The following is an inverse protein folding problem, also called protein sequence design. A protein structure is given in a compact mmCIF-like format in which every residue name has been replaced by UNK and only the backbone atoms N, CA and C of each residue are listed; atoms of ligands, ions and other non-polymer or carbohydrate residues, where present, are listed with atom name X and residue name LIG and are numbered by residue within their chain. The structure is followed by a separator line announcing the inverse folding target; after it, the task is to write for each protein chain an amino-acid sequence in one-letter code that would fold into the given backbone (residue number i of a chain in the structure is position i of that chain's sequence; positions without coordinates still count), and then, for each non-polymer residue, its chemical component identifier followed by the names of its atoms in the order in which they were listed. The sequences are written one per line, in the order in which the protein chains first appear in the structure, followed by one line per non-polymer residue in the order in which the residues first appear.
data_IF_349742511654
#
_entry.id   IF_349742511654
#
_cell.length_a   1.000
_cell.length_b   1.000
_cell.length_c   1.000
_cell.angle_alpha   90.00
_cell.angle_beta   90.00
_cell.angle_gamma   90.00
#
_symmetry.space_group_name_H-M   'P 1'
#
loop_
_entity.id
_entity.type
_entity.pdbx_description
1 polymer ?
#
# COMPACT_ATOMS: atom_id res chain seq x y z
N UNK A 1 -8.96 5.75 17.90
CA UNK A 1 -7.34 5.07 17.95
C UNK A 1 -6.74 4.37 16.85
N UNK A 2 -5.56 4.93 16.62
CA UNK A 2 -4.88 4.41 15.49
C UNK A 2 -4.39 3.17 15.60
N UNK A 3 -5.00 1.78 14.79
CA UNK A 3 -4.39 0.34 14.84
C UNK A 3 -2.68 0.62 14.78
N UNK A 4 -2.16 0.22 14.85
CA UNK A 4 -0.58 -0.79 14.89
C UNK A 4 -0.61 -0.87 13.47
N UNK A 5 -1.85 -2.00 13.22
CA UNK A 5 -2.22 -2.93 12.06
C UNK A 5 -2.79 -1.74 11.12
N UNK A 6 -2.15 -1.56 10.05
CA UNK A 6 -3.03 -0.10 8.95
C UNK A 6 -2.79 -1.33 7.75
N UNK A 7 -4.72 -0.81 7.36
CA UNK A 7 -4.48 -1.62 5.84
C UNK A 7 -3.77 -1.35 4.63
N UNK A 8 -3.29 -1.70 3.75
CA UNK A 8 -2.42 -1.44 2.56
C UNK A 8 -3.40 -0.64 1.15
N UNK A 9 -4.51 -1.13 1.05
CA UNK A 9 -5.80 -0.96 0.35
C UNK A 9 -6.82 -0.40 0.80
N UNK A 10 -7.68 0.10 -0.25
CA UNK A 10 -9.19 1.48 0.01
C UNK A 10 -10.13 -0.16 -0.55
N UNK A 11 -10.73 0.40 0.01
CA UNK A 11 -12.33 0.05 -0.12
C UNK A 11 -13.07 0.12 -1.37
N UNK A 12 -12.94 1.20 -2.18
CA UNK A 12 -13.45 1.92 -2.48
C UNK A 12 -12.85 2.05 -4.31
N UNK A 13 -11.76 2.46 -4.77
CA UNK A 13 -11.00 2.03 -5.79
C UNK A 13 -10.04 0.88 -6.18
N UNK A 14 -9.76 0.25 -4.85
CA UNK A 14 -8.38 -0.84 -5.18
C UNK A 14 -9.10 -2.53 -5.24
N UNK A 15 -10.36 -2.30 -4.31
CA UNK A 15 -10.76 -3.95 -4.82
C UNK A 15 -11.46 -3.70 -6.57
N UNK A 16 -12.38 -3.03 -6.78
CA UNK A 16 -12.85 -2.66 -7.97
C UNK A 16 -12.10 -2.79 -9.26
N UNK A 17 -10.60 -2.86 -8.89
CA UNK A 17 -9.91 -2.83 -10.03
C UNK A 17 -9.33 -3.85 -9.63
N UNK A 18 -9.82 -5.08 -9.17
CA UNK A 18 -9.43 -6.59 -9.37
C UNK A 18 -11.02 -7.17 -9.80
N UNK A 19 -11.86 -6.87 -9.45
CA UNK A 19 -13.53 -7.09 -9.75
C UNK A 19 -14.78 -6.63 -9.31
N UNK A 20 -15.36 -6.92 -9.70
CA UNK A 20 -17.02 -5.89 -9.74
C UNK A 20 -17.23 -6.19 -8.73
N UNK A 21 -16.58 -5.56 -7.46
CA UNK A 21 -17.21 -6.56 -5.80
C UNK A 21 -18.63 -5.81 -5.64
N UNK A 22 -19.62 -5.13 -6.16
CA UNK A 22 -21.20 -4.87 -5.99
C UNK A 22 -21.90 -6.02 -6.21
N UNK A 23 -21.44 -6.91 -6.83
CA UNK A 23 -21.82 -8.38 -7.13
C UNK A 23 -21.94 -9.32 -5.86
N UNK A 24 -20.90 -9.04 -5.04
CA UNK A 24 -20.72 -9.85 -3.28
C UNK A 24 -21.61 -9.04 -2.55
N UNK A 25 -21.99 -8.01 -2.83
CA UNK A 25 -23.47 -7.22 -1.51
C UNK A 25 -24.83 -8.40 -1.72
N UNK A 26 -24.61 -9.40 -0.56
CA UNK A 26 -25.42 -10.59 -0.94
C UNK A 26 -25.83 -10.51 0.23
N UNK A 27 -27.26 -10.11 0.00
CA UNK A 27 -28.64 -10.13 1.45
C UNK A 27 -28.94 -11.73 1.84
N UNK A 28 -29.13 -12.06 2.40
CA UNK A 28 -29.40 -13.49 2.49
C UNK A 28 -31.28 -13.32 3.13
N UNK A 29 -31.86 -14.22 2.49
CA UNK A 29 -33.66 -14.00 2.43
C UNK A 29 -33.97 -14.86 3.73
N UNK A 30 -34.65 -14.15 5.30
CA UNK A 30 -35.23 -14.88 6.17
C UNK A 30 -36.23 -15.27 5.57
N UNK A 31 -36.79 -16.36 6.54
CA UNK A 31 -38.25 -17.06 6.38
C UNK A 31 -39.31 -16.23 6.35
N UNK A 32 -40.18 -16.48 5.74
CA UNK A 32 -41.36 -15.83 5.63
C UNK A 32 -42.74 -16.49 6.85
N UNK A 33 -42.15 -16.47 8.33
CA UNK A 33 -42.80 -17.19 8.96
C UNK A 33 -42.98 -16.73 10.46
N UNK A 34 -43.07 -15.15 10.09
CA UNK A 34 -43.27 -14.33 11.45
C UNK A 34 -44.77 -14.53 12.09
N UNK A 35 -44.86 -14.63 13.80
CA UNK A 35 -45.81 -14.47 14.61
C UNK A 35 -46.40 -13.22 15.33
N UNK A 36 -47.14 -13.44 15.93
CA UNK A 36 -47.57 -12.39 16.56
C UNK A 36 -46.54 -12.65 18.46
N UNK A 37 -45.88 -11.49 18.71
CA UNK A 37 -45.83 -11.53 20.25
C UNK A 37 -46.63 -11.59 21.26
N UNK A 38 -48.00 -11.36 20.82
CA UNK A 38 -48.89 -10.70 21.84
C UNK A 38 -48.77 -9.88 22.38
N UNK A 39 -47.63 -8.72 22.53
CA UNK A 39 -47.87 -7.33 22.30
C UNK A 39 -48.22 -6.66 20.95
N UNK A 40 -49.13 -5.57 20.89
CA UNK A 40 -49.48 -4.89 19.51
C UNK A 40 -48.08 -4.87 19.09
N UNK A 41 -48.29 -4.56 17.69
CA UNK A 41 -47.42 -3.90 16.56
C UNK A 41 -45.61 -4.96 17.02
N UNK A 42 -45.62 -6.17 17.62
CA UNK A 42 -44.23 -6.55 17.75
C UNK A 42 -44.45 -8.07 17.05
N UNK A 43 -43.70 -8.33 16.33
CA UNK A 43 -43.41 -9.23 15.87
C UNK A 43 -42.10 -10.63 16.05
N UNK A 44 -42.65 -11.65 16.17
CA UNK A 44 -41.17 -12.57 16.28
C UNK A 44 -41.05 -12.98 15.26
N UNK A 45 -39.94 -14.03 14.64
CA UNK A 45 -39.09 -14.91 13.48
C UNK A 45 -38.90 -15.88 14.55
N UNK A 46 -39.02 -16.91 14.73
CA UNK A 46 -38.38 -17.70 15.22
C UNK A 46 -37.22 -18.55 14.31
N UNK A 47 -35.86 -19.22 15.10
CA UNK A 47 -34.72 -19.62 14.23
C UNK A 47 -34.57 -19.13 12.80
N UNK A 48 -34.53 -17.71 13.04
CA UNK A 48 -33.98 -16.51 12.39
C UNK A 48 -31.84 -16.79 11.82
N UNK A 49 -31.95 -17.52 12.52
CA UNK A 49 -29.61 -17.57 12.57
C UNK A 49 -29.86 -15.97 12.94
N UNK A 50 -28.49 -16.05 13.15
CA UNK A 50 -27.57 -14.51 13.84
C UNK A 50 -27.95 -13.43 12.80
N UNK A 51 -28.69 -12.23 13.18
CA UNK A 51 -28.87 -11.31 12.14
C UNK A 51 -27.69 -9.71 12.94
N UNK A 52 -26.97 -9.25 12.04
CA UNK A 52 -26.58 -7.86 12.36
C UNK A 52 -27.24 -6.64 11.61
N UNK A 53 -27.10 -6.90 10.59
CA UNK A 53 -28.56 -5.80 10.26
C UNK A 53 -29.66 -6.45 9.36
N UNK A 54 -31.14 -5.52 9.34
CA UNK A 54 -32.13 -5.77 8.64
C UNK A 54 -32.99 -5.42 7.83
N UNK A 55 -33.31 -5.73 6.30
CA UNK A 55 -33.90 -5.01 5.53
C UNK A 55 -35.01 -5.48 5.59
N UNK A 56 -36.10 -4.67 5.25
CA UNK A 56 -37.36 -5.07 5.13
C UNK A 56 -37.92 -4.21 3.60
N UNK A 57 -38.02 -5.19 2.72
CA UNK A 57 -38.35 -4.44 1.42
C UNK A 57 -37.01 -3.76 0.74
N UNK A 58 -36.32 -3.87 0.76
CA UNK A 58 -34.71 -2.77 0.55
C UNK A 58 -34.22 -1.95 1.27
N UNK A 59 -35.11 -1.70 2.84
CA UNK A 59 -35.17 -0.38 3.42
C UNK A 59 -34.49 -1.05 4.55
N UNK A 60 -33.39 -0.32 5.14
CA UNK A 60 -32.55 -0.79 6.45
C UNK A 60 -33.77 -0.76 7.77
N UNK A 61 -33.46 -1.52 9.08
CA UNK A 61 -34.68 -1.27 10.14
C UNK A 61 -33.62 -1.16 11.24
N UNK A 62 -34.41 0.00 12.28
CA UNK A 62 -33.27 0.58 13.25
C UNK A 62 -33.00 -0.53 14.13
N UNK A 63 -31.43 -0.81 14.54
CA UNK A 63 -31.26 -1.77 15.26
C UNK A 63 -31.79 -0.93 16.96
N UNK A 64 -32.21 -1.68 17.74
CA UNK A 64 -32.48 -1.13 19.57
C UNK A 64 -31.59 -2.07 20.37
N UNK A 65 -31.07 -2.37 21.32
CA UNK A 65 -30.72 -3.21 22.20
C UNK A 65 -31.79 -3.36 23.20
N UNK A 66 -32.96 -2.84 23.23
CA UNK A 66 -34.10 -2.79 23.88
C UNK A 66 -34.89 -3.61 23.50
N UNK A 67 -36.53 -3.59 24.05
CA UNK A 67 -37.56 -4.33 23.11
C UNK A 67 -38.05 -3.62 21.99
N UNK A 68 -38.14 -3.95 20.73
CA UNK A 68 -38.34 -2.65 19.98
C UNK A 68 -39.87 -2.18 20.06
N UNK A 69 -40.01 -0.76 20.14
CA UNK A 69 -41.61 -0.28 20.59
C UNK A 69 -42.09 0.96 19.69
N UNK A 70 -41.10 1.23 18.76
CA UNK A 70 -41.40 2.43 17.22
C UNK A 70 -41.30 1.44 16.20
N UNK A 71 -41.65 2.43 15.02
CA UNK A 71 -42.05 1.82 13.93
C UNK A 71 -40.34 1.67 13.12
N UNK A 72 -40.04 0.70 12.60
CA UNK A 72 -39.40 0.32 12.02
C UNK A 72 -38.02 0.01 12.89
N UNK A 73 -38.77 -0.34 13.94
CA UNK A 73 -37.26 -0.98 15.27
C UNK A 73 -37.39 -2.50 15.13
N UNK A 74 -35.97 -3.10 15.63
CA UNK A 74 -35.75 -4.53 15.56
C UNK A 74 -34.31 -4.73 16.62
N UNK A 75 -34.69 -6.01 17.29
CA UNK A 75 -33.15 -6.60 17.74
C UNK A 75 -33.78 -8.11 18.07
N UNK A 76 -32.43 -8.46 17.46
CA UNK A 76 -31.75 -10.33 17.81
C UNK A 76 -31.81 -10.72 19.11
N UNK A 77 -32.59 -11.54 19.34
CA UNK A 77 -32.46 -12.29 20.90
C UNK A 77 -31.13 -13.77 20.70
N UNK A 78 -30.10 -13.60 20.85
CA UNK A 78 -28.81 -14.85 20.91
C UNK A 78 -29.44 -15.72 21.76
N UNK A 79 -30.31 -15.13 22.74
CA UNK A 79 -30.40 -16.59 23.89
C UNK A 79 -31.57 -17.51 23.49
N UNK A 80 -32.17 -16.95 22.75
CA UNK A 80 -33.78 -17.84 21.85
C UNK A 80 -33.71 -18.27 20.43
N UNK A 81 -32.26 -17.43 19.68
CA UNK A 81 -32.22 -17.18 18.17
C UNK A 81 -33.32 -16.50 17.57
N UNK A 82 -33.93 -15.47 18.14
CA UNK A 82 -35.27 -15.33 17.54
C UNK A 82 -35.10 -13.52 17.08
N UNK A 83 -35.41 -13.02 16.35
CA UNK A 83 -35.52 -11.55 15.85
C UNK A 83 -36.53 -10.99 16.18
N UNK A 84 -37.11 -9.81 16.57
CA UNK A 84 -37.99 -9.17 17.43
C UNK A 84 -38.47 -8.09 16.44
N UNK A 85 -39.16 -7.33 15.78
CA UNK A 85 -39.51 -6.72 14.52
C UNK A 85 -40.63 -5.76 14.97
N UNK A 86 -40.68 -4.43 15.49
CA UNK A 86 -41.56 -3.35 15.88
C UNK A 86 -42.48 -3.08 14.46
N UNK A 87 -43.72 -2.98 13.97
CA UNK A 87 -44.03 -2.10 12.79
C UNK A 87 -45.60 -2.62 13.12
N UNK A 88 -45.53 -0.59 13.59
CA UNK A 88 -47.06 -0.23 13.28
C UNK A 88 -48.28 -0.03 12.60
N UNK A 89 -49.46 -1.36 12.52
CA UNK A 89 -50.49 -1.13 12.12
C UNK A 89 -50.29 -2.11 10.93
N UNK A 90 -49.58 -3.07 11.17
CA UNK A 90 -49.26 -4.41 10.41
C UNK A 90 -49.95 -5.24 11.07
N UNK A 91 -49.99 -6.42 10.30
CA UNK A 91 -50.39 -7.91 10.89
C UNK A 91 -49.60 -9.11 10.47
N UNK A 92 -49.59 -10.23 10.53
CA UNK A 92 -48.76 -11.36 10.30
C UNK A 92 -48.79 -11.88 9.08
N UNK A 93 -50.08 -11.62 8.48
CA UNK A 93 -49.94 -11.52 6.87
C UNK A 93 -49.53 -10.39 6.17
N UNK A 94 -49.26 -9.60 6.81
CA UNK A 94 -48.29 -8.66 5.83
C UNK A 94 -47.35 -8.92 5.90
N UNK A 95 -46.61 -9.08 7.73
CA UNK A 95 -44.84 -8.96 7.51
C UNK A 95 -44.50 -10.09 7.07
N UNK A 96 -45.21 -11.57 6.41
CA UNK A 96 -45.08 -12.75 6.27
C UNK A 96 -45.32 -12.77 4.27
N UNK A 97 -45.94 -11.61 3.71
CA UNK A 97 -46.03 -11.48 2.48
C UNK A 97 -44.80 -10.41 1.70
N UNK A 98 -44.08 -9.83 2.96
CA UNK A 98 -42.70 -8.69 2.27
C UNK A 98 -41.55 -9.60 2.48
N UNK A 99 -40.98 -9.20 1.95
CA UNK A 99 -39.40 -9.59 1.75
C UNK A 99 -38.33 -9.06 2.74
N UNK A 100 -37.97 -9.89 3.78
CA UNK A 100 -37.22 -9.87 4.83
C UNK A 100 -35.90 -10.08 4.52
N UNK A 101 -34.66 -9.30 4.52
CA UNK A 101 -33.26 -9.84 4.51
C UNK A 101 -32.88 -9.37 5.29
N UNK A 102 -31.16 -9.95 5.50
CA UNK A 102 -30.35 -9.89 6.47
C UNK A 102 -28.86 -9.63 6.06
N UNK A 103 -28.23 -8.92 6.33
CA UNK A 103 -26.98 -8.89 5.85
C UNK A 103 -25.87 -8.17 6.63
N UNK A 104 -24.63 -8.42 6.62
CA UNK A 104 -23.59 -7.50 7.22
C UNK A 104 -23.57 -6.54 6.15
N UNK A 105 -23.49 -5.13 6.96
CA UNK A 105 -23.29 -3.73 6.00
C UNK A 105 -22.08 -3.83 4.99
N UNK A 106 -22.13 -3.68 3.70
CA UNK A 106 -21.00 -4.16 2.85
C UNK A 106 -19.78 -3.39 3.00
N UNK A 107 -20.02 -2.33 3.50
CA UNK A 107 -18.87 -1.06 3.61
C UNK A 107 -17.67 -1.57 4.75
N UNK A 108 -18.71 -2.49 5.99
CA UNK A 108 -17.81 -3.10 6.95
C UNK A 108 -17.53 -4.51 6.57
N UNK A 109 -18.19 -5.35 5.37
CA UNK A 109 -17.49 -6.66 5.17
C UNK A 109 -16.48 -6.14 4.07
N UNK A 110 -16.17 -5.07 3.15
CA UNK A 110 -14.77 -4.84 2.54
C UNK A 110 -14.14 -4.75 3.44
N UNK A 111 -14.22 -3.61 4.09
CA UNK A 111 -13.11 -3.68 5.28
C UNK A 111 -12.59 -4.61 5.98
N UNK A 112 -13.66 -5.57 6.46
CA UNK A 112 -12.68 -6.75 7.09
C UNK A 112 -12.03 -7.50 6.08
N UNK A 113 -12.40 -7.70 4.63
CA UNK A 113 -11.59 -8.66 4.05
C UNK A 113 -10.14 -8.26 3.60
N UNK A 114 -10.29 -6.55 3.71
CA UNK A 114 -9.01 -5.77 3.61
C UNK A 114 -8.14 -6.24 4.86
N UNK A 115 -9.03 -5.96 5.55
CA UNK A 115 -8.30 -6.09 7.48
C UNK A 115 -7.60 -7.77 7.21
N UNK A 116 -8.48 -8.51 7.04
CA UNK A 116 -7.92 -10.08 6.75
C UNK A 116 -6.59 -10.24 6.05
N UNK A 117 -6.56 -9.50 4.07
CA UNK A 117 -5.75 -9.97 3.48
C UNK A 117 -4.38 -8.66 4.15
N UNK A 118 -4.43 -7.59 5.03
CA UNK A 118 -3.21 -7.54 5.23
C UNK A 118 -2.74 -8.32 6.72
N UNK A 119 -3.53 -8.66 7.31
CA UNK A 119 -2.79 -9.90 8.26
C UNK A 119 -2.52 -10.97 7.85
N UNK A 120 -2.82 -11.07 6.82
CA UNK A 120 -2.05 -12.56 5.94
C UNK A 120 -0.50 -11.94 5.34
N UNK A 121 -0.78 -10.62 4.71
CA UNK A 121 0.51 -10.27 4.23
C UNK A 121 1.54 -10.28 5.08
N UNK A 122 1.33 -9.87 6.06
CA UNK A 122 2.20 -9.52 7.05
C UNK A 122 2.51 -11.14 7.76
N UNK A 123 2.08 -11.81 8.19
CA UNK A 123 2.60 -12.80 8.67
C UNK A 123 3.36 -14.09 7.74
N UNK A 124 2.87 -13.24 6.21
CA UNK A 124 3.78 -14.66 5.27
C UNK A 124 4.92 -13.64 4.61
N UNK A 125 5.22 -12.39 4.78
CA UNK A 125 6.41 -11.99 4.13
C UNK A 125 7.33 -11.85 5.53
N UNK A 126 7.17 -12.14 6.81
CA UNK A 126 8.33 -12.05 7.72
C UNK A 126 9.31 -11.15 7.68
N UNK A 127 8.45 -10.02 7.18
CA UNK A 127 9.71 -8.95 7.06
C UNK A 127 9.09 -6.97 7.66
N UNK A 128 9.62 -6.25 8.04
CA UNK A 128 8.94 -4.96 8.42
C UNK A 128 8.55 -4.06 7.31
N UNK A 129 7.12 -3.60 7.35
CA UNK A 129 6.97 -3.27 6.15
C UNK A 129 6.84 -1.88 7.04
N UNK A 130 6.95 -0.73 6.41
CA UNK A 130 7.29 0.57 6.82
C UNK A 130 6.37 1.47 5.71
N UNK A 131 5.46 2.62 6.17
CA UNK A 131 4.54 3.51 5.46
C UNK A 131 5.27 4.31 5.07
N UNK A 132 4.97 5.04 3.44
CA UNK A 132 6.14 5.61 3.10
C UNK A 132 5.42 7.12 3.18
N UNK A 133 5.79 7.80 4.71
CA UNK A 133 4.83 9.22 4.86
C UNK A 133 5.50 10.22 4.48
N UNK A 134 6.94 10.53 3.54
CA UNK A 134 7.48 10.98 2.96
C UNK A 134 7.10 11.75 1.56
N UNK A 135 6.31 12.49 0.92
CA UNK A 135 6.01 12.95 -0.15
C UNK A 135 6.91 12.76 -1.26
N UNK A 136 7.95 12.99 -0.99
CA UNK A 136 8.93 13.03 -2.13
C UNK A 136 9.10 11.78 -2.51
N UNK A 137 8.77 10.49 -1.87
CA UNK A 137 9.32 9.21 -1.89
C UNK A 137 7.89 8.70 -2.40
N UNK A 138 6.46 9.20 -2.05
CA UNK A 138 5.05 8.54 -2.40
C UNK A 138 5.34 8.09 -3.77
N UNK A 139 4.73 7.51 -4.63
CA UNK A 139 4.47 7.26 -5.84
C UNK A 139 3.31 7.73 -6.33
N UNK A 140 2.75 8.29 -7.60
CA UNK A 140 2.02 9.24 -8.60
C UNK A 140 0.88 9.48 -7.92
N UNK A 141 0.62 8.40 -7.23
CA UNK A 141 -1.08 8.49 -6.93
C UNK A 141 -0.67 8.80 -5.05
N UNK A 142 0.18 9.19 -4.35
CA UNK A 142 0.92 9.36 -3.31
C UNK A 142 0.03 8.40 -1.89
N UNK A 143 0.09 7.09 -2.52
CA UNK A 143 -0.13 6.00 -1.35
C UNK A 143 1.23 6.14 -0.22
N UNK A 144 0.32 5.77 0.81
CA UNK A 144 1.47 5.02 1.88
C UNK A 144 2.35 3.81 2.07
N UNK A 145 2.11 3.27 0.82
CA UNK A 145 2.64 1.92 0.95
C UNK A 145 2.76 1.62 -1.02
N UNK A 146 3.71 0.43 -1.03
CA UNK A 146 4.31 0.59 -2.27
C UNK A 146 3.20 -0.09 -2.91
N UNK A 147 2.96 -0.33 -4.12
CA UNK A 147 1.78 -0.42 -5.27
C UNK A 147 1.55 -2.16 -5.36
N UNK A 148 2.35 -2.92 -5.37
CA UNK A 148 3.10 -3.99 -4.89
C UNK A 148 2.11 -4.45 -3.53
N UNK A 149 2.45 -3.93 -2.52
CA UNK A 149 1.11 -4.87 -1.32
C UNK A 149 -0.07 -3.69 -1.67
N UNK A 150 -0.41 -3.16 -2.03
CA UNK A 150 -1.58 -2.27 -2.28
C UNK A 150 -2.40 -3.43 -2.88
N UNK A 151 -1.66 -3.58 -4.07
CA UNK A 151 -2.34 -4.99 -5.42
C UNK A 151 -2.78 -6.28 -4.71
N UNK A 152 -1.56 -7.12 -3.92
CA UNK A 152 -1.55 -7.94 -2.97
C UNK A 152 -2.62 -8.05 -1.98
N UNK A 153 -3.18 -6.91 -1.73
CA UNK A 153 -3.93 -6.85 -0.24
C UNK A 153 -5.55 -6.82 -1.19
N UNK A 154 -5.33 -6.11 -2.40
CA UNK A 154 -6.95 -6.12 -2.94
C UNK A 154 -7.33 -7.76 -3.69
N UNK A 155 -6.02 -8.14 -4.35
CA UNK A 155 -5.97 -9.63 -4.37
C UNK A 155 -6.68 -10.50 -3.14
N UNK A 156 -6.20 -10.45 -2.25
CA UNK A 156 -6.31 -11.26 -1.24
C UNK A 156 -8.08 -11.06 -0.54
N UNK A 157 -8.09 -9.69 -0.45
CA UNK A 157 -9.47 -8.96 -0.10
C UNK A 157 -10.76 -9.45 -0.99
N UNK A 158 -10.56 -9.51 -2.49
CA UNK A 158 -11.68 -10.07 -3.21
C UNK A 158 -11.94 -11.18 -3.36
N UNK A 159 -10.46 -12.56 -3.24
CA UNK A 159 -10.49 -13.38 -3.17
C UNK A 159 -11.73 -14.18 -2.01
N UNK A 160 -11.14 -13.37 -0.45
CA UNK A 160 -12.06 -13.69 0.69
C UNK A 160 -13.59 -13.30 0.41
N UNK A 161 -14.08 -11.88 -0.58
CA UNK A 161 -15.07 -11.95 -0.58
C UNK A 161 -16.11 -12.85 -1.49
N UNK A 162 -15.05 -13.38 -2.87
CA UNK A 162 -15.55 -14.86 -3.85
C UNK A 162 -16.33 -16.26 -3.17
N UNK A 163 -15.16 -16.78 -1.99
CA UNK A 163 -14.96 -17.50 -1.80
C UNK A 163 -16.38 -18.42 -1.23
N UNK A 164 -17.51 -17.66 -0.95
CA UNK A 164 -18.00 -18.33 -0.79
C UNK A 164 -19.41 -18.72 -1.91
N UNK A 165 -19.20 -17.33 -2.84
CA UNK A 165 -20.22 -17.34 -4.04
C UNK A 165 -19.10 -18.52 -5.30
N UNK A 166 -18.44 -18.44 -5.37
CA UNK A 166 -17.13 -18.92 -6.87
C UNK A 166 -15.84 -19.44 -5.68
N UNK A 167 -16.01 -21.17 -5.34
CA UNK A 167 -14.90 -21.26 -5.06
C UNK A 167 -13.59 -21.41 -5.66
N UNK A 168 -13.77 -21.66 -6.91
CA UNK A 168 -12.88 -22.37 -8.54
C UNK A 168 -12.20 -20.81 -8.64
N UNK A 169 -13.00 -19.69 -9.04
CA UNK A 169 -12.46 -18.01 -9.36
C UNK A 169 -12.26 -17.37 -8.10
N UNK A 170 -12.67 -17.93 -7.12
CA UNK A 170 -11.61 -17.10 -5.71
C UNK A 170 -10.21 -17.78 -5.44
N UNK A 171 -10.03 -18.85 -5.95
CA UNK A 171 -8.82 -19.72 -5.95
C UNK A 171 -7.97 -19.24 -6.91
N UNK A 172 -7.59 -19.25 -8.02
CA UNK A 172 -7.50 -18.08 -9.08
C UNK A 172 -7.27 -16.88 -8.90
N UNK A 173 -8.04 -16.26 -8.30
CA UNK A 173 -7.72 -14.91 -7.60
C UNK A 173 -6.47 -14.89 -6.38
N UNK A 174 -6.85 -15.69 -5.56
CA UNK A 174 -5.65 -16.15 -4.80
C UNK A 174 -4.57 -16.47 -5.04
N UNK A 175 -4.18 -17.44 -6.36
CA UNK A 175 -3.31 -17.38 -7.19
C UNK A 175 -2.20 -16.61 -7.77
N UNK A 176 -3.16 -15.74 -8.20
CA UNK A 176 -2.24 -14.09 -8.67
C UNK A 176 -1.60 -13.49 -7.55
N UNK A 177 -2.26 -13.62 -5.93
CA UNK A 177 -1.47 -13.51 -4.86
C UNK A 177 -0.15 -13.84 -4.27
N UNK A 178 -0.77 -15.33 -4.17
CA UNK A 178 -0.21 -16.57 -3.68
C UNK A 178 -0.27 -17.71 -4.32
N UNK A 179 0.86 -18.35 -4.70
CA UNK A 179 0.86 -19.66 -5.81
C UNK A 179 1.87 -20.70 -4.66
N UNK A 180 1.30 -21.52 -4.32
CA UNK A 180 2.03 -22.76 -3.39
C UNK A 180 2.68 -23.71 -4.35
N UNK A 181 2.20 -23.65 -5.82
CA UNK A 181 2.53 -24.73 -6.77
C UNK A 181 3.47 -23.94 -7.75
N UNK A 182 3.34 -23.04 -7.73
CA UNK A 182 4.10 -22.23 -8.92
C UNK A 182 5.37 -21.30 -8.15
N UNK A 183 5.53 -20.59 -6.91
CA UNK A 183 5.65 -19.74 -6.17
C UNK A 183 5.70 -18.07 -7.03
N UNK A 184 4.64 -18.52 -8.31
CA UNK A 184 4.81 -17.06 -8.98
C UNK A 184 3.73 -15.92 -8.65
N UNK A 185 3.29 -16.13 -7.53
CA UNK A 185 2.32 -15.17 -6.81
C UNK A 185 3.05 -14.05 -6.39
N UNK A 186 2.36 -12.40 -6.53
CA UNK A 186 3.13 -11.97 -6.24
C UNK A 186 3.70 -11.84 -5.00
N UNK A 187 2.91 -12.12 -3.75
CA UNK A 187 3.75 -12.16 -2.62
C UNK A 187 4.96 -13.23 -2.74
N UNK A 188 4.74 -14.18 -3.03
CA UNK A 188 5.80 -15.30 -3.29
C UNK A 188 7.07 -14.36 -3.51
N UNK A 189 7.09 -13.87 -4.98
CA UNK A 189 8.06 -12.89 -5.25
C UNK A 189 8.60 -11.94 -5.05
N UNK A 190 7.99 -11.29 -3.70
CA UNK A 190 8.24 -10.54 -3.00
C UNK A 190 8.95 -11.02 -1.48
N UNK A 191 8.60 -12.04 -1.63
CA UNK A 191 8.95 -12.93 -0.30
C UNK A 191 10.72 -13.59 -0.76
N UNK A 192 10.68 -13.80 -1.69
CA UNK A 192 12.02 -14.26 -2.92
C UNK A 192 12.97 -12.74 -3.23
N UNK A 193 12.54 -11.95 -2.73
CA UNK A 193 13.31 -10.56 -3.32
C UNK A 193 13.66 -10.34 -4.48
N UNK A 194 12.63 -10.80 -5.15
CA UNK A 194 12.25 -10.59 -6.98
C UNK A 194 11.66 -8.74 -6.86
N UNK A 195 10.83 -8.83 -6.15
CA UNK A 195 10.65 -7.30 -5.62
C UNK A 195 11.18 -6.87 -4.15
N UNK A 196 11.44 -5.33 -4.12
CA UNK A 196 11.81 -5.10 -3.36
C UNK A 196 10.91 -3.82 -2.69
N UNK A 197 10.84 -3.64 -1.62
CA UNK A 197 10.36 -2.70 -0.63
C UNK A 197 11.00 -0.67 -1.08
N UNK A 198 10.15 -0.23 -0.71
CA UNK A 198 10.84 1.43 -0.89
C UNK A 198 12.36 1.36 0.37
N UNK A 199 11.97 0.69 1.21
CA UNK A 199 13.07 0.54 2.49
C UNK A 199 14.01 -0.23 2.49
N UNK A 200 14.05 -1.10 1.47
CA UNK A 200 14.84 -2.47 1.50
C UNK A 200 15.82 -1.46 0.27
N UNK A 201 17.67 -1.38 0.46
CA UNK A 201 18.43 -1.66 -0.25
C UNK A 201 18.55 -2.58 -1.73
N UNK A 202 18.34 -2.06 -3.09
CA UNK A 202 19.09 -2.87 -3.90
C UNK A 202 20.21 -2.84 -4.49
N UNK A 203 20.63 -3.69 -5.43
CA UNK A 203 21.62 -3.31 -6.12
C UNK A 203 21.76 -1.75 -6.82
N UNK A 204 20.42 -1.52 -7.80
CA UNK A 204 19.91 -0.32 -7.89
C UNK A 204 20.15 0.85 -7.08
N UNK A 205 20.09 0.88 -5.63
CA UNK A 205 19.85 1.66 -4.80
C UNK A 205 21.36 1.80 -4.09
N UNK A 206 22.31 1.10 -4.33
CA UNK A 206 23.90 0.65 -4.67
C UNK A 206 24.19 1.53 -5.43
N UNK A 207 23.97 1.52 -6.63
CA UNK A 207 24.38 2.21 -7.98
C UNK A 207 23.85 4.01 -7.50
N UNK A 208 23.22 4.22 -6.74
CA UNK A 208 22.92 5.41 -6.65
C UNK A 208 21.55 5.75 -7.36
N UNK A 209 21.16 6.91 -6.36
CA UNK A 209 19.18 6.86 -7.57
C UNK A 209 19.70 8.56 -7.66
N UNK A 210 19.18 8.84 -9.14
CA UNK A 210 19.41 9.97 -9.47
C UNK A 210 17.84 11.04 -9.05
N UNK A 211 17.86 12.04 -8.93
CA UNK A 211 16.24 12.79 -8.99
C UNK A 211 16.74 14.20 -8.75
N UNK A 212 15.66 15.06 -10.24
CA UNK A 212 16.02 15.69 -10.22
C UNK A 212 14.94 17.02 -9.70
N UNK A 213 15.50 17.87 -8.67
CA UNK A 213 14.99 19.04 -7.60
C UNK A 213 14.57 20.00 -7.99
N UNK A 214 15.15 20.78 -8.89
CA UNK A 214 14.92 21.99 -9.93
C UNK A 214 15.88 21.98 -10.69
N UNK A 215 15.29 21.79 -12.48
CA UNK A 215 16.00 22.09 -13.47
C UNK A 215 15.02 22.74 -14.54
N UNK A 216 15.88 23.94 -14.95
CA UNK A 216 15.61 25.29 -15.94
C UNK A 216 16.37 24.75 -17.64
N UNK A 217 17.40 24.36 -17.38
CA UNK A 217 18.36 23.92 -18.39
C UNK A 217 18.00 22.81 -19.32
N UNK A 218 18.13 22.33 -20.49
CA UNK A 218 18.45 21.19 -21.23
C UNK A 218 19.65 19.93 -20.52
N UNK A 219 20.50 20.65 -20.46
CA UNK A 219 21.64 19.52 -19.69
C UNK A 219 21.32 18.68 -18.38
N UNK A 220 21.37 17.72 -18.47
CA UNK A 220 21.25 16.85 -16.65
C UNK A 220 22.70 16.01 -16.52
N UNK A 221 22.37 15.46 -15.34
CA UNK A 221 22.84 14.00 -14.85
C UNK A 221 22.66 12.91 -15.94
N UNK A 222 23.49 12.15 -17.02
CA UNK A 222 23.47 11.21 -17.50
C UNK A 222 23.69 9.85 -17.14
N UNK A 223 25.03 10.13 -15.80
CA UNK A 223 24.97 8.36 -15.20
C UNK A 223 25.85 8.90 -13.99
N UNK A 224 25.97 8.06 -13.22
CA UNK A 224 26.67 8.08 -12.11
C UNK A 224 27.31 6.64 -12.06
N UNK A 225 28.63 6.45 -12.14
CA UNK A 225 29.34 4.98 -12.04
C UNK A 225 29.92 4.73 -10.43
N UNK A 226 29.51 3.75 -10.16
CA UNK A 226 30.69 3.17 -8.65
C UNK A 226 31.92 2.77 -9.57
N UNK A 227 33.08 2.69 -9.15
CA UNK A 227 34.05 2.44 -8.63
C UNK A 227 34.40 1.12 -7.39
N UNK A 228 33.28 1.15 -6.92
CA UNK A 228 33.77 0.10 -5.59
C UNK A 228 32.30 0.29 -4.96
N UNK A 229 32.44 -0.39 -3.62
CA UNK A 229 31.26 -0.24 -2.77
C UNK A 229 30.98 0.56 -2.00
N UNK A 230 29.46 1.93 -2.02
CA UNK A 230 29.54 3.01 -1.46
C UNK A 230 30.11 3.01 0.06
N UNK A 231 30.96 4.11 0.41
CA UNK A 231 31.77 4.37 1.22
C UNK A 231 30.93 4.85 2.72
N UNK A 232 29.43 5.05 2.54
CA UNK A 232 28.72 5.43 3.24
C UNK A 232 27.48 5.33 3.29
N UNK A 233 26.86 4.80 4.55
CA UNK A 233 25.52 4.11 5.01
C UNK A 233 24.32 4.83 4.34
N UNK A 234 24.19 5.94 4.39
CA UNK A 234 23.09 6.84 4.21
C UNK A 234 23.37 8.27 3.32
N UNK A 235 23.69 8.41 2.40
CA UNK A 235 23.68 10.10 2.50
C UNK A 235 23.22 10.45 1.25
N UNK A 236 22.36 12.01 1.33
CA UNK A 236 21.50 12.76 0.16
C UNK A 236 21.77 13.79 -0.32
N UNK A 237 23.37 13.65 -1.29
CA UNK A 237 24.12 14.39 -1.90
C UNK A 237 23.11 15.45 -3.00
N UNK A 238 23.72 16.63 -2.74
CA UNK A 238 23.05 18.06 -3.65
C UNK A 238 24.19 18.31 -4.02
N UNK A 239 23.72 18.30 -5.72
CA UNK A 239 24.56 18.72 -7.01
C UNK A 239 23.69 20.20 -7.25
N UNK A 240 24.43 21.27 -7.35
CA UNK A 240 23.91 22.57 -7.85
C UNK A 240 24.72 23.08 -9.05
N UNK A 241 23.95 23.90 -9.82
CA UNK A 241 25.07 24.67 -10.78
C UNK A 241 25.32 25.84 -10.75
N UNK A 242 26.80 25.60 -10.58
CA UNK A 242 27.03 27.01 -9.54
C UNK A 242 27.71 28.41 -10.75
N UNK A 243 27.88 28.08 -11.97
CA UNK A 243 28.33 28.58 -13.15
C UNK A 243 27.21 27.92 -14.26
N UNK A 244 26.04 28.91 -14.63
CA UNK A 244 25.50 28.42 -16.37
C UNK A 244 26.70 28.50 -17.32
N UNK A 245 25.58 27.94 -18.28
CA UNK A 245 26.96 27.61 -19.53
C UNK A 245 25.88 26.46 -20.15
N UNK A 246 26.93 26.50 -21.72
CA UNK A 246 26.87 25.52 -22.53
C UNK A 246 27.88 24.59 -22.91
N UNK A 247 27.18 23.00 -22.47
CA UNK A 247 28.26 21.79 -22.71
C UNK A 247 27.65 21.27 -24.10
N UNK A 248 28.58 21.42 -25.05
CA UNK A 248 28.51 20.40 -26.28
C UNK A 248 30.04 20.26 -26.47
N UNK A 249 29.83 18.93 -27.43
CA UNK A 249 30.54 18.03 -28.02
C UNK A 249 31.36 18.43 -28.64
N UNK A 250 31.53 19.70 -28.97
CA UNK A 250 32.61 20.32 -30.07
C UNK A 250 33.72 20.31 -29.60
N UNK A 251 35.20 19.76 -30.22
CA UNK A 251 36.62 19.93 -29.84
C UNK A 251 37.08 21.18 -29.27
N UNK A 252 36.60 22.48 -29.68
CA UNK A 252 36.86 23.51 -29.50
C UNK A 252 36.06 24.35 -28.73
N UNK A 253 35.37 24.08 -28.06
CA UNK A 253 34.39 24.47 -27.17
C UNK A 253 34.93 24.58 -25.51
N UNK A 254 35.52 25.55 -24.55
CA UNK A 254 35.63 24.98 -23.47
C UNK A 254 34.74 25.08 -22.50
N UNK A 255 33.95 24.23 -22.01
CA UNK A 255 32.75 24.24 -21.37
C UNK A 255 32.78 25.20 -20.10
N UNK A 256 32.14 26.13 -19.88
CA UNK A 256 31.55 27.10 -19.04
C UNK A 256 31.11 26.75 -18.10
N UNK A 257 30.12 25.70 -17.98
CA UNK A 257 29.54 25.40 -17.05
C UNK A 257 30.17 25.16 -15.67
N UNK A 258 29.87 25.02 -14.34
CA UNK A 258 30.65 24.51 -12.96
C UNK A 258 29.49 24.02 -12.26
N UNK A 259 29.93 23.43 -11.75
CA UNK A 259 29.13 22.64 -10.43
C UNK A 259 29.44 22.62 -9.37
N UNK A 260 28.75 22.67 -8.22
CA UNK A 260 28.93 22.14 -6.49
C UNK A 260 28.05 21.32 -6.02
N UNK A 261 29.23 20.48 -5.50
CA UNK A 261 28.80 18.91 -4.76
C UNK A 261 28.35 19.28 -3.43
N UNK A 262 27.28 18.89 -2.16
CA UNK A 262 27.01 19.03 -0.81
C UNK A 262 26.56 17.90 -0.50
N UNK A 263 27.17 17.30 0.72
CA UNK A 263 27.28 16.31 1.99
C UNK A 263 26.51 16.46 2.99
N UNK A 264 26.29 15.62 3.67
CA UNK A 264 26.12 15.34 5.00
C UNK A 264 26.85 15.88 6.10
N UNK A 265 26.96 16.49 7.04
CA UNK A 265 27.82 16.22 8.36
C UNK A 265 27.17 16.44 9.72
N UNK A 266 27.33 16.74 10.52
CA UNK A 266 27.14 16.53 12.04
C UNK A 266 25.61 17.78 12.20
N UNK A 267 25.73 18.40 11.44
CA UNK A 267 24.57 19.25 11.92
C UNK A 267 23.41 19.03 10.72
N UNK A 268 23.51 17.95 9.75
CA UNK A 268 22.86 17.70 8.49
C UNK A 268 23.28 17.05 7.35
N UNK A 269 21.79 16.53 6.47
CA UNK A 269 22.29 16.48 5.32
C UNK A 269 22.26 17.83 4.49
N UNK A 270 23.05 17.87 2.94
CA UNK A 270 23.03 18.49 2.38
C UNK A 270 23.79 19.73 2.55
N UNK A 271 24.74 19.92 3.81
CA UNK A 271 25.24 20.80 4.40
C UNK A 271 26.94 21.69 3.99
N UNK A 272 27.47 20.49 3.45
CA UNK A 272 28.85 20.45 3.78
C UNK A 272 29.32 20.64 2.10
N UNK A 273 29.67 21.64 1.52
CA UNK A 273 30.26 21.92 0.14
C UNK A 273 31.71 20.86 0.26
N UNK A 274 31.60 19.77 -0.56
CA UNK A 274 32.78 19.01 -0.80
C UNK A 274 33.97 19.35 -2.09
N UNK A 275 32.72 19.72 -3.13
CA UNK A 275 33.44 19.74 -4.46
C UNK A 275 32.36 21.48 -4.83
N UNK A 276 33.46 22.53 -5.40
CA UNK A 276 33.19 23.70 -5.34
C UNK A 276 33.54 23.90 -6.73
N UNK A 277 32.88 24.54 -7.56
CA UNK A 277 33.38 25.08 -9.25
C UNK A 277 33.90 24.46 -9.79
N UNK A 278 33.77 22.91 -9.91
CA UNK A 278 34.31 21.98 -11.24
C UNK A 278 33.65 21.95 -12.34
N UNK A 279 34.03 22.47 -13.59
CA UNK A 279 33.66 23.04 -14.53
C UNK A 279 33.03 20.99 -15.02
N UNK A 280 31.80 21.59 -15.79
CA UNK A 280 31.16 20.06 -16.36
C UNK A 280 31.51 20.01 -17.62
N UNK A 281 32.28 18.85 -17.85
CA UNK A 281 32.94 18.54 -19.23
C UNK A 281 32.40 17.63 -20.02
N UNK A 282 31.41 16.73 -19.81
CA UNK A 282 30.55 15.61 -20.29
C UNK A 282 31.05 14.74 -20.17
N UNK A 283 32.49 14.42 -19.84
CA UNK A 283 33.08 13.05 -19.20
C UNK A 283 32.59 12.49 -18.07
N UNK A 284 33.32 11.46 -18.05
CA UNK A 284 33.33 10.95 -16.42
C UNK A 284 33.69 11.74 -15.31
N UNK A 285 33.63 12.88 -14.53
CA UNK A 285 34.54 13.10 -13.39
C UNK A 285 34.39 13.08 -12.33
N UNK A 286 35.18 12.89 -11.42
CA UNK A 286 35.60 12.30 -9.81
C UNK A 286 34.22 12.97 -9.33
N UNK A 287 33.55 12.11 -8.64
CA UNK A 287 32.58 12.40 -7.75
C UNK A 287 32.60 12.52 -6.31
N UNK A 288 32.06 12.02 -5.23
CA UNK A 288 31.85 11.71 -3.77
C UNK A 288 31.70 10.18 -3.55
N UNK A 289 32.33 9.83 -2.59
CA UNK A 289 31.93 8.44 -2.20
C UNK A 289 32.16 7.44 -3.14
N UNK A 290 33.67 7.64 -4.04
CA UNK A 290 34.16 6.51 -4.80
C UNK A 290 33.82 6.48 -5.87
N UNK A 291 32.80 7.43 -6.35
CA UNK A 291 32.15 7.37 -7.82
C UNK A 291 32.64 8.43 -8.79
N UNK A 292 32.03 8.51 -9.78
CA UNK A 292 32.24 9.07 -10.92
C UNK A 292 30.88 9.74 -11.78
N UNK A 293 30.54 11.29 -12.00
CA UNK A 293 29.74 11.91 -12.51
C UNK A 293 29.54 12.25 -13.77
N UNK A 294 28.84 11.41 -14.76
CA UNK A 294 28.65 11.89 -16.45
C UNK A 294 27.49 13.26 -16.32
N UNK A 295 27.92 13.97 -17.28
CA UNK A 295 26.74 15.08 -16.87
C UNK A 295 26.52 14.88 -19.14
N UNK A 296 24.90 15.28 -19.11
CA UNK A 296 24.96 15.25 -20.76
C UNK A 296 24.72 16.36 -21.43
N UNK A 297 25.07 16.91 -22.88
CA UNK A 297 25.56 17.57 -23.40
C UNK A 297 24.11 18.18 -23.19
N UNK A 298 24.34 19.54 -23.39
CA UNK A 298 22.95 20.58 -22.93
C UNK A 298 23.27 22.04 -22.24
N UNK A 299 22.13 23.23 -22.27
CA UNK A 299 22.08 24.29 -21.18
C UNK A 299 22.46 23.69 -20.09
N UNK A 300 23.44 24.22 -18.95
CA UNK A 300 23.11 24.26 -17.67
C UNK A 300 22.65 25.75 -16.95
N UNK A 301 21.28 25.64 -16.23
CA UNK A 301 21.19 27.27 -15.26
C UNK A 301 21.39 27.19 -14.15
N UNK A 302 21.73 28.59 -13.78
CA UNK A 302 22.35 28.82 -12.62
C UNK A 302 20.84 28.09 -11.87
N UNK A 303 21.66 27.48 -10.61
CA UNK A 303 21.05 27.11 -9.73
C UNK A 303 19.88 25.87 -9.72
N UNK A 304 20.39 25.16 -10.86
CA UNK A 304 19.80 24.15 -11.52
C UNK A 304 20.38 22.86 -10.19
N UNK A 305 19.37 22.30 -9.73
CA UNK A 305 19.70 21.40 -8.60
C UNK A 305 19.54 20.03 -8.87
N UNK A 306 20.37 19.18 -8.10
CA UNK A 306 20.11 16.85 -8.38
C UNK A 306 20.25 17.15 -7.31
N UNK A 307 19.50 15.92 -6.63
CA UNK A 307 19.58 14.78 -5.62
C UNK A 307 19.87 13.67 -5.85
N UNK A 308 21.32 12.77 -5.12
CA UNK A 308 21.66 11.89 -5.66
C UNK A 308 21.60 11.47 -4.62
N UNK A 309 21.07 10.27 -4.08
CA UNK A 309 21.14 8.94 -2.93
C UNK A 309 22.13 8.24 -3.17
N UNK A 310 23.12 8.11 -1.93
CA UNK A 310 24.15 7.07 -1.79
C UNK A 310 23.54 5.97 -0.84
N UNK A 311 22.93 4.74 -0.59
CA UNK A 311 22.81 3.91 0.23
C UNK A 311 23.91 2.67 0.54
N UNK A 312 24.66 2.27 1.14
CA UNK A 312 25.44 0.98 1.40
C UNK A 312 24.49 -0.03 2.20
N UNK A 313 24.32 -0.81 2.24
CA UNK A 313 24.09 -2.45 2.61
C UNK A 313 25.19 -2.32 3.59
N UNK A 314 25.30 -2.20 4.87
CA UNK A 314 26.14 -2.55 5.58
C UNK A 314 26.19 -4.51 5.95
N UNK A 315 25.64 -4.85 4.78
CA UNK A 315 26.27 -6.01 5.31
C UNK A 315 26.94 -6.64 3.58
N UNK A 316 28.00 -6.81 3.81
CA UNK A 316 29.06 -7.20 2.93
C UNK A 316 30.08 -8.24 4.46
N UNK A 317 29.51 -9.06 5.44
CA UNK A 317 30.38 -10.11 6.08
C UNK A 317 29.74 -11.27 5.42
N UNK A 318 30.25 -11.75 4.52
CA UNK A 318 30.56 -13.08 3.69
C UNK A 318 29.65 -14.19 4.65
N UNK A 319 29.25 -14.82 3.84
CA UNK A 319 28.90 -16.93 4.08
C UNK A 319 29.31 -17.27 5.75
N UNK A 320 29.38 -16.97 6.70
CA UNK A 320 28.90 -17.87 7.73
C UNK A 320 28.58 -18.35 8.29
N UNK A 321 27.87 -19.26 7.41
CA UNK A 321 27.13 -20.54 8.40
C UNK A 321 27.66 -21.39 9.13
N UNK A 322 27.47 -21.11 10.37
CA UNK A 322 27.36 -21.22 11.83
C UNK A 322 28.89 -21.50 12.45
N UNK A 323 28.89 -20.72 13.31
CA UNK A 323 30.67 -20.85 14.66
C UNK A 323 29.31 -20.84 15.77
N UNK A 324 29.00 -22.23 16.32
CA UNK A 324 29.03 -23.03 17.07
C UNK A 324 29.69 -22.25 18.29
N UNK A 325 29.84 -21.39 19.45
CA UNK A 325 30.44 -21.38 20.54
C UNK A 325 30.28 -22.38 21.09
N UNK A 326 30.85 -23.02 21.84
CA UNK A 326 30.44 -24.01 23.01
C UNK A 326 31.32 -23.46 24.00
N UNK A 327 30.55 -23.24 25.33
CA UNK A 327 30.97 -22.62 26.69
C UNK A 327 31.60 -24.13 27.48
N UNK A 328 32.84 -24.06 27.64
CA UNK A 328 33.52 -25.08 28.85
C UNK A 328 33.28 -24.16 29.96
#
# INVERSE_FOLDING_TARGET
MSSLYETYCNTTTDLQDIADVSVYDRKRVLPNNFVESGVSNLYYLHDSGFCSTLYMDGAEQTYVSDTPNAMNEWTYQAASDRLDVYIGGSSVADMNSRNWEESEDFATLKQKAVDNGADEIRSYLQRSIYPIKNTTYQGSSERNYDFILVRINALLAVSNLMLRTDPEKSAEIRALAINDETGQGLLDKLRKREYSLWNETTAKSENGIIQIVSQSGTGGIGDIKMRGPVYVDYDEVRVVVSTAGTVSATYDSTPTAKFDVYVKNEDGLKRNKVIEDEIITGAYQGFVYGSDIQFNVGTYSLNDEFAVTFRSSEVAIGSVRSGQIYRV
#
